data_IF_086368426778
#
_entry.id   IF_086368426778
#
_cell.length_a   1.000
_cell.length_b   1.000
_cell.length_c   1.000
_cell.angle_alpha   90.00
_cell.angle_beta   90.00
_cell.angle_gamma   90.00
#
_symmetry.space_group_name_H-M   'P 1'
#
loop_
_entity.id
_entity.type
_entity.pdbx_description
1 polymer ?
#
# COMPACT_ATOMS: atom_id res chain seq x y z
N UNK A 1 4.67 11.56 13.25
CA UNK A 1 4.70 10.57 12.92
C UNK A 1 3.63 10.66 12.04
N UNK A 2 4.36 10.13 10.91
CA UNK A 2 3.31 10.23 9.18
C UNK A 2 3.83 9.01 8.75
N UNK A 3 2.98 7.86 8.80
CA UNK A 3 3.07 6.54 8.27
C UNK A 3 2.95 6.90 6.71
N UNK A 4 3.65 6.34 5.43
CA UNK A 4 3.28 6.82 4.31
C UNK A 4 1.31 6.80 3.22
N UNK A 5 0.57 5.90 3.82
CA UNK A 5 -1.07 6.27 4.23
C UNK A 5 -1.04 7.81 4.88
N UNK A 6 -1.14 8.38 6.11
CA UNK A 6 -1.28 9.83 6.25
C UNK A 6 -0.49 10.75 5.54
N UNK A 7 0.39 10.67 4.65
CA UNK A 7 1.21 11.62 3.68
C UNK A 7 0.35 11.61 2.45
N UNK A 8 -0.07 10.39 2.23
CA UNK A 8 -0.46 9.92 0.57
C UNK A 8 -2.20 11.06 0.72
N UNK A 9 -2.56 10.52 1.72
CA UNK A 9 -3.95 11.38 1.91
C UNK A 9 -3.73 12.72 2.29
N UNK A 10 -2.30 13.39 3.09
CA UNK A 10 -2.25 14.48 2.87
C UNK A 10 -2.05 15.60 1.96
N UNK A 11 -0.75 14.54 0.73
CA UNK A 11 -1.38 14.65 -0.56
C UNK A 11 -2.23 14.53 -1.57
N UNK A 12 -3.00 13.60 -1.06
CA UNK A 12 -4.55 13.33 -1.71
C UNK A 12 -5.44 14.29 -1.35
N UNK A 13 -5.34 15.40 -0.40
CA UNK A 13 -5.81 16.39 0.16
C UNK A 13 -5.95 17.98 -0.44
N UNK A 14 -3.86 17.77 -1.01
CA UNK A 14 -3.85 18.92 -1.54
C UNK A 14 -3.92 18.85 -2.53
N UNK A 15 -3.91 18.32 -3.25
CA UNK A 15 -4.48 17.62 -5.30
C UNK A 15 -5.57 18.23 -4.71
N UNK A 16 -6.54 16.95 -4.26
CA UNK A 16 -7.96 17.81 -4.46
C UNK A 16 -8.41 19.21 -4.13
N UNK A 17 -7.79 20.10 -3.18
CA UNK A 17 -7.81 21.29 -3.20
C UNK A 17 -7.64 22.19 -4.47
N UNK A 18 -6.21 21.78 -4.70
CA UNK A 18 -5.73 22.48 -5.36
C UNK A 18 -6.19 22.52 -6.85
N UNK A 19 -7.02 21.28 -7.15
CA UNK A 19 -8.18 20.74 -8.55
C UNK A 19 -9.37 21.25 -8.42
N UNK A 20 -10.04 21.37 -7.42
CA UNK A 20 -11.32 22.06 -6.73
C UNK A 20 -11.57 23.30 -6.66
N UNK A 21 -10.79 24.18 -5.92
CA UNK A 21 -10.52 25.16 -5.55
C UNK A 21 -9.83 26.16 -6.89
N UNK A 22 -8.93 25.43 -7.87
CA UNK A 22 -8.15 26.51 -8.53
C UNK A 22 -7.69 27.53 -7.77
N UNK A 23 -6.96 27.39 -6.84
CA UNK A 23 -6.58 28.48 -5.27
C UNK A 23 -5.17 29.22 -6.30
N UNK A 24 -4.61 29.08 -7.51
CA UNK A 24 -3.67 29.79 -8.05
C UNK A 24 -3.93 30.19 -9.56
N UNK A 25 -3.21 31.75 -9.56
CA UNK A 25 -3.08 31.83 -11.28
C UNK A 25 -2.21 30.87 -11.85
N UNK A 26 -2.72 31.30 -13.07
CA UNK A 26 -1.62 30.88 -14.57
C UNK A 26 0.03 30.82 -14.11
N UNK A 27 0.45 32.18 -13.58
CA UNK A 27 2.04 32.41 -13.18
C UNK A 27 1.75 31.99 -11.64
N UNK A 28 1.01 30.93 -11.24
CA UNK A 28 2.24 30.51 -9.75
C UNK A 28 1.23 31.40 -8.71
N UNK A 29 1.06 32.46 -8.73
CA UNK A 29 0.31 33.14 -7.47
C UNK A 29 -0.94 32.82 -6.87
N UNK A 30 -1.21 33.49 -5.78
CA UNK A 30 -2.09 32.45 -4.78
C UNK A 30 -3.51 33.92 -5.09
N UNK A 31 -4.50 33.43 -5.48
CA UNK A 31 -6.00 34.07 -5.92
C UNK A 31 -6.19 34.51 -4.50
N UNK A 32 -6.79 35.76 -4.54
CA UNK A 32 -7.74 36.48 -3.23
C UNK A 32 -8.98 35.26 -2.48
N UNK A 33 -9.32 34.80 -2.21
CA UNK A 33 -10.23 34.38 -1.49
C UNK A 33 -11.21 34.38 -2.02
N UNK A 34 -11.86 35.48 -2.20
CA UNK A 34 -13.13 36.17 -3.18
C UNK A 34 -12.97 35.64 -4.96
N UNK A 35 -12.10 35.26 -5.41
CA UNK A 35 -11.57 34.78 -6.62
C UNK A 35 -11.56 33.65 -6.84
N UNK A 36 -11.66 33.06 -5.66
CA UNK A 36 -11.57 31.24 -5.79
C UNK A 36 -13.61 31.03 -6.19
N UNK A 37 -13.25 30.43 -7.50
CA UNK A 37 -14.19 30.01 -8.01
C UNK A 37 -14.46 28.23 -7.86
N UNK A 38 -14.79 27.57 -6.82
CA UNK A 38 -14.86 26.20 -6.78
C UNK A 38 -15.50 25.58 -7.71
N UNK A 39 -14.96 24.11 -8.38
CA UNK A 39 -15.35 23.34 -9.32
C UNK A 39 -16.66 22.78 -8.85
N UNK A 40 -17.40 23.17 -7.52
CA UNK A 40 -18.16 22.16 -7.05
C UNK A 40 -18.98 22.70 -5.81
N UNK A 41 -20.08 22.42 -5.13
CA UNK A 41 -20.84 22.96 -4.12
C UNK A 41 -19.82 22.52 -2.75
N UNK A 42 -18.75 23.12 -2.24
CA UNK A 42 -18.33 22.47 -1.31
C UNK A 42 -18.62 23.08 0.08
N UNK A 43 -19.47 23.52 0.28
CA UNK A 43 -20.13 23.74 1.58
C UNK A 43 -20.17 22.90 2.78
N UNK A 44 -20.02 21.53 2.06
CA UNK A 44 -20.42 20.46 3.30
C UNK A 44 -18.80 19.92 3.56
N UNK A 45 -17.81 20.31 3.10
CA UNK A 45 -16.46 19.94 2.94
C UNK A 45 -15.40 21.24 3.42
N UNK A 46 -16.13 22.27 3.69
CA UNK A 46 -15.07 23.07 4.20
C UNK A 46 -14.96 22.94 5.91
N UNK A 47 -13.57 23.03 6.14
CA UNK A 47 -13.04 22.58 7.44
C UNK A 47 -13.79 23.56 8.80
N UNK A 48 -14.66 22.85 9.32
CA UNK A 48 -15.71 23.64 10.41
C UNK A 48 -14.62 24.02 11.52
N UNK A 49 -13.87 25.65 11.22
CA UNK A 49 -12.71 26.34 11.76
C UNK A 49 -13.57 26.89 12.46
N UNK A 50 -13.41 26.95 14.13
CA UNK A 50 -13.48 27.70 15.31
C UNK A 50 -13.26 29.27 15.57
N UNK A 51 -12.31 29.52 13.95
CA UNK A 51 -11.99 30.85 13.90
C UNK A 51 -13.13 31.42 13.10
N UNK A 52 -13.42 32.49 13.68
CA UNK A 52 -14.33 33.51 13.15
C UNK A 52 -13.60 34.37 11.69
N UNK A 53 -14.30 34.50 10.35
CA UNK A 53 -14.10 34.89 9.80
C UNK A 53 -13.19 35.94 9.49
N UNK A 54 -14.11 37.20 10.18
CA UNK A 54 -13.09 38.41 10.80
C UNK A 54 -11.88 38.24 11.55
N UNK A 55 -11.20 37.28 12.14
CA UNK A 55 -10.33 36.96 12.84
C UNK A 55 -8.95 36.88 11.78
N UNK A 56 -9.73 35.96 10.66
CA UNK A 56 -8.55 35.82 9.53
C UNK A 56 -8.40 36.80 8.52
N UNK A 57 -9.51 37.67 8.21
CA UNK A 57 -9.27 38.79 7.18
C UNK A 57 -8.48 40.22 7.94
N UNK A 58 -8.63 40.02 9.46
CA UNK A 58 -7.92 41.27 10.32
C UNK A 58 -6.27 40.44 10.06
N UNK A 59 -5.83 39.58 9.77
CA UNK A 59 -4.43 38.99 10.22
C UNK A 59 -3.86 39.13 8.83
N UNK A 60 -4.23 39.74 7.78
CA UNK A 60 -3.70 39.45 6.53
C UNK A 60 -2.60 39.18 6.25
N UNK A 61 -2.38 37.34 6.35
CA UNK A 61 -1.26 36.79 6.68
C UNK A 61 -1.39 36.24 4.93
N UNK A 62 -0.18 37.19 4.44
CA UNK A 62 0.01 37.01 3.18
C UNK A 62 1.06 35.72 3.29
N UNK A 63 0.85 35.12 2.04
CA UNK A 63 1.64 34.02 1.63
C UNK A 63 3.28 34.44 1.32
N UNK A 64 4.35 34.13 2.60
CA UNK A 64 5.59 35.05 2.22
C UNK A 64 6.40 33.78 1.59
N UNK A 65 6.96 34.29 0.60
CA UNK A 65 8.01 33.82 -0.17
C UNK A 65 9.19 33.80 0.76
N UNK A 66 9.65 31.87 0.93
CA UNK A 66 11.16 31.51 1.63
C UNK A 66 11.68 31.41 0.43
N UNK A 67 12.90 32.45 0.58
CA UNK A 67 14.08 32.95 -0.48
C UNK A 67 14.99 32.06 0.21
N UNK A 68 15.71 30.98 -0.57
CA UNK A 68 17.03 30.45 -0.40
C UNK A 68 18.10 30.88 -1.08
N UNK A 69 19.52 31.58 -0.56
CA UNK A 69 20.82 31.72 -1.42
C UNK A 69 21.53 30.48 -1.41
N UNK A 70 21.59 29.60 -2.75
CA UNK A 70 22.43 28.41 -2.83
C UNK A 70 23.49 29.30 -3.55
N UNK A 71 24.67 28.54 -2.78
CA UNK A 71 26.32 28.57 -2.97
C UNK A 71 26.23 27.02 -4.29
N UNK A 72 27.14 27.36 -4.98
CA UNK A 72 27.55 26.38 -6.21
C UNK A 72 27.67 25.32 -6.05
N UNK A 73 27.75 24.95 -4.83
CA UNK A 73 28.18 23.36 -4.41
C UNK A 73 26.74 22.88 -4.28
N UNK A 74 25.47 23.77 -3.76
CA UNK A 74 24.24 23.44 -3.04
C UNK A 74 23.29 22.87 -4.55
N UNK A 75 23.92 23.83 -5.58
CA UNK A 75 23.51 24.25 -6.77
C UNK A 75 23.95 22.83 -7.95
N UNK A 76 24.94 22.25 -7.69
CA UNK A 76 25.28 21.34 -8.26
C UNK A 76 24.33 19.77 -7.54
N UNK A 77 24.52 20.05 -6.12
CA UNK A 77 23.74 18.83 -5.24
C UNK A 77 22.49 18.72 -6.07
N UNK A 78 22.05 20.10 -5.93
CA UNK A 78 20.37 19.96 -6.78
C UNK A 78 20.39 19.35 -7.54
N UNK A 79 20.86 19.64 -8.67
CA UNK A 79 20.98 19.30 -10.02
C UNK A 79 20.98 17.68 -10.13
N UNK A 80 22.22 17.59 -9.78
CA UNK A 80 22.53 15.72 -9.61
C UNK A 80 21.14 15.09 -8.66
N UNK A 81 20.78 15.98 -7.84
CA UNK A 81 19.46 15.37 -6.79
C UNK A 81 18.36 14.85 -8.02
N UNK A 82 17.62 15.85 -8.79
CA UNK A 82 16.81 16.23 -9.92
C UNK A 82 17.05 15.09 -10.83
N UNK A 83 18.65 15.29 -11.23
CA UNK A 83 18.48 13.84 -12.34
C UNK A 83 18.23 12.57 -11.63
N UNK A 84 19.09 12.27 -10.38
CA UNK A 84 18.99 10.65 -9.77
C UNK A 84 16.93 10.73 -9.86
N UNK A 85 16.63 11.65 -9.07
CA UNK A 85 14.83 11.14 -9.19
C UNK A 85 14.15 11.25 -10.28
N UNK A 86 14.67 11.80 -11.68
CA UNK A 86 14.21 11.97 -12.98
C UNK A 86 14.20 10.15 -13.20
N UNK A 87 16.06 9.85 -13.35
CA UNK A 87 16.10 8.37 -13.47
C UNK A 87 15.68 7.18 -12.70
N UNK A 88 14.93 7.66 -11.21
CA UNK A 88 14.15 6.44 -10.20
C UNK A 88 12.56 7.14 -10.99
N UNK A 89 12.22 8.07 -11.46
CA UNK A 89 10.91 7.74 -12.02
C UNK A 89 10.76 7.23 -13.49
N UNK A 90 11.74 7.66 -14.08
CA UNK A 90 11.69 6.48 -15.61
C UNK A 90 12.21 5.18 -14.99
N UNK A 91 12.81 4.54 -13.95
CA UNK A 91 12.30 3.38 -13.88
C UNK A 91 11.54 2.56 -12.92
N UNK A 92 10.61 3.69 -12.59
CA UNK A 92 9.48 2.84 -11.93
C UNK A 92 7.95 2.55 -12.89
N UNK A 93 7.74 1.24 -12.97
CA UNK A 93 6.76 1.14 -13.66
C UNK A 93 5.55 0.94 -12.66
N UNK A 94 4.79 1.66 -12.29
CA UNK A 94 3.41 1.54 -11.41
C UNK A 94 1.81 1.07 -11.99
N UNK A 95 1.27 0.09 -12.07
CA UNK A 95 0.11 0.17 -11.87
C UNK A 95 -1.07 0.39 -11.19
N UNK A 96 -2.15 1.35 -11.29
CA UNK A 96 -3.29 1.36 -10.02
C UNK A 96 -4.23 0.58 -10.83
N UNK A 97 -5.39 -0.38 -10.43
CA UNK A 97 -6.06 -0.62 -10.85
C UNK A 97 -7.03 -0.98 -9.59
N UNK A 98 -8.40 -1.27 -10.12
CA UNK A 98 -9.06 -2.21 -9.48
C UNK A 98 -10.00 -3.69 -9.57
N UNK A 99 -10.41 -4.10 -8.88
CA UNK A 99 -10.94 -5.37 -8.91
C UNK A 99 -12.77 -4.66 -9.00
N UNK A 100 -13.08 -4.59 -9.87
CA UNK A 100 -14.69 -4.70 -9.76
C UNK A 100 -15.15 -5.37 -11.16
N UNK A 101 -15.61 -6.68 -10.18
CA UNK A 101 -16.65 -7.31 -11.05
C UNK A 101 -18.09 -7.14 -11.51
N UNK A 102 -18.03 -6.88 -12.49
CA UNK A 102 -19.21 -6.12 -13.19
C UNK A 102 -20.49 -6.73 -13.17
N UNK A 103 -20.43 -7.92 -12.18
CA UNK A 103 -22.17 -8.13 -11.44
C UNK A 103 -22.01 -8.77 -10.40
N UNK A 104 -20.87 -8.10 -9.14
CA UNK A 104 -21.40 -8.51 -8.05
C UNK A 104 -19.97 -8.80 -6.89
N UNK A 105 -19.15 -7.50 -7.14
CA UNK A 105 -18.35 -6.46 -6.23
C UNK A 105 -17.11 -7.78 -6.20
N UNK A 106 -16.03 -7.38 -5.85
CA UNK A 106 -14.82 -7.89 -5.42
C UNK A 106 -14.21 -7.21 -4.08
N UNK A 107 -14.94 -6.81 -3.49
CA UNK A 107 -14.50 -6.19 -1.85
C UNK A 107 -14.40 -6.93 -0.88
N UNK A 108 -14.62 -6.26 0.02
CA UNK A 108 -14.02 -7.43 1.97
C UNK A 108 -15.84 -8.17 2.04
N UNK A 109 -17.12 -7.57 1.26
CA UNK A 109 -18.34 -8.45 1.77
C UNK A 109 -18.45 -10.14 0.73
N UNK A 110 -17.77 -10.09 -0.09
CA UNK A 110 -18.03 -11.46 -1.10
C UNK A 110 -16.90 -12.28 0.23
N UNK A 111 -15.60 -12.41 0.37
CA UNK A 111 -14.59 -12.58 1.13
C UNK A 111 -15.15 -13.27 2.92
N UNK A 112 -15.90 -11.76 3.50
CA UNK A 112 -16.59 -12.15 4.50
C UNK A 112 -18.28 -13.06 4.35
N UNK A 113 -18.61 -12.86 3.14
CA UNK A 113 -19.92 -14.06 3.09
C UNK A 113 -19.66 -15.35 3.13
N UNK A 114 -18.30 -15.96 2.48
CA UNK A 114 -17.62 -17.04 2.68
C UNK A 114 -16.54 -17.10 4.02
N UNK A 115 -16.97 -16.49 5.05
CA UNK A 115 -16.36 -16.72 6.23
C UNK A 115 -14.57 -16.61 6.56
N UNK A 116 -14.26 -16.14 5.14
CA UNK A 116 -12.57 -15.86 5.21
C UNK A 116 -12.20 -14.25 5.64
N UNK A 117 -11.05 -14.05 5.93
CA UNK A 117 -10.61 -13.13 6.15
C UNK A 117 -10.39 -12.21 4.88
N UNK A 118 -10.71 -11.03 4.61
CA UNK A 118 -10.28 -9.85 3.19
C UNK A 118 -9.10 -10.29 2.92
N UNK A 119 -8.34 -9.92 4.07
CA UNK A 119 -6.91 -9.58 4.09
C UNK A 119 -5.87 -11.00 3.66
N UNK A 120 -6.56 -11.94 4.87
CA UNK A 120 -5.85 -12.96 4.44
C UNK A 120 -6.05 -13.91 2.61
N UNK A 121 -7.23 -13.18 2.46
CA UNK A 121 -7.41 -13.91 0.78
C UNK A 121 -7.15 -13.60 -0.28
N UNK A 122 -6.79 -12.18 0.19
CA UNK A 122 -6.02 -11.06 -0.89
C UNK A 122 -4.26 -11.75 -0.83
N UNK A 123 -3.47 -11.56 0.40
CA UNK A 123 -2.56 -12.61 0.54
C UNK A 123 -1.96 -13.94 -0.06
N UNK A 124 -3.11 -14.52 0.32
CA UNK A 124 -3.42 -15.86 -1.04
C UNK A 124 -3.19 -15.42 -2.09
N UNK A 125 -4.40 -14.76 -3.07
CA UNK A 125 -4.35 -14.81 -4.04
C UNK A 125 -3.19 -13.91 -4.78
N UNK A 126 -2.26 -13.30 -3.79
CA UNK A 126 -0.72 -12.44 -4.38
C UNK A 126 0.10 -13.77 -4.35
N UNK A 127 0.15 -14.70 -3.66
CA UNK A 127 0.98 -16.12 -3.47
C UNK A 127 0.61 -16.39 -5.27
N UNK A 128 -0.65 -16.91 -5.16
CA UNK A 128 -1.15 -17.54 -6.77
C UNK A 128 -0.75 -16.38 -7.87
N UNK A 129 -0.67 -15.37 -7.84
CA UNK A 129 -0.28 -14.78 -8.93
C UNK A 129 1.14 -14.45 -9.48
N UNK A 130 1.89 -14.48 -7.85
CA UNK A 130 3.43 -14.35 -7.96
C UNK A 130 3.71 -16.07 -8.85
N UNK A 131 3.21 -17.17 -8.24
CA UNK A 131 3.66 -18.08 -8.61
C UNK A 131 3.58 -18.60 -9.90
N UNK A 132 2.13 -18.12 -10.70
CA UNK A 132 2.26 -18.19 -12.40
C UNK A 132 3.09 -17.20 -12.43
N UNK A 133 3.13 -16.02 -12.35
CA UNK A 133 4.05 -15.04 -12.72
C UNK A 133 5.47 -15.21 -13.03
N UNK A 134 6.19 -16.04 -12.19
CA UNK A 134 7.73 -16.33 -11.73
C UNK A 134 8.02 -17.68 -11.52
N UNK A 135 6.76 -18.58 -11.45
CA UNK A 135 7.22 -20.25 -11.45
C UNK A 135 7.18 -20.53 -10.52
N UNK A 136 7.60 -19.85 -9.19
CA UNK A 136 8.02 -20.16 -7.68
C UNK A 136 7.20 -19.10 -6.65
N UNK A 137 7.68 -19.61 -5.32
CA UNK A 137 7.09 -18.77 -4.25
C UNK A 137 7.82 -17.74 -3.87
N UNK A 138 7.91 -16.41 -3.55
CA UNK A 138 8.62 -15.71 -2.74
C UNK A 138 8.41 -15.43 -1.42
N UNK A 139 9.89 -15.24 -1.13
CA UNK A 139 9.45 -14.07 0.54
C UNK A 139 8.70 -13.09 0.86
N UNK A 140 7.48 -12.88 1.49
CA UNK A 140 6.61 -11.82 1.17
C UNK A 140 6.81 -11.43 2.65
N UNK A 141 6.75 -9.65 2.39
CA UNK A 141 6.49 -9.26 3.13
C UNK A 141 5.40 -8.36 3.53
N UNK A 142 5.00 -8.38 4.77
CA UNK A 142 3.53 -7.67 4.97
C UNK A 142 3.19 -6.74 6.31
N UNK A 143 3.38 -5.44 6.35
CA UNK A 143 3.50 -5.15 7.37
C UNK A 143 1.95 -5.10 8.27
N UNK A 144 2.68 -5.79 9.58
CA UNK A 144 1.75 -5.58 10.70
C UNK A 144 1.48 -4.05 11.55
N UNK A 145 0.64 -4.11 12.17
CA UNK A 145 0.45 -2.58 12.66
C UNK A 145 1.02 -3.32 14.34
N UNK A 146 1.93 -2.76 15.04
CA UNK A 146 2.13 -2.94 16.62
C UNK A 146 1.76 -1.70 17.59
N UNK A 147 0.41 -1.02 17.63
CA UNK A 147 0.12 -0.07 17.76
C UNK A 147 -0.28 0.45 19.37
N UNK A 148 -0.36 -1.26 19.76
CA UNK A 148 -1.12 -1.63 21.22
C UNK A 148 -0.05 -1.69 22.30
N UNK A 149 1.50 -1.58 21.54
CA UNK A 149 2.38 -1.23 22.36
C UNK A 149 2.80 0.45 22.68
N UNK A 150 3.45 1.20 23.46
CA UNK A 150 3.92 2.30 23.10
C UNK A 150 4.99 2.56 22.20
N UNK A 151 4.69 3.50 21.57
CA UNK A 151 5.68 3.83 20.47
C UNK A 151 5.89 2.91 19.31
N UNK A 152 4.59 1.80 19.11
CA UNK A 152 4.63 0.78 18.69
C UNK A 152 4.95 0.86 17.11
N UNK A 153 5.30 0.76 16.04
CA UNK A 153 5.51 0.96 14.79
C UNK A 153 5.03 -0.25 14.00
N UNK A 154 5.83 -1.34 13.51
CA UNK A 154 5.61 -2.14 12.69
C UNK A 154 6.17 -3.72 12.94
N UNK A 155 5.67 -4.62 12.79
CA UNK A 155 5.86 -6.02 12.75
C UNK A 155 6.07 -6.62 11.08
N UNK A 156 6.38 -7.93 11.19
CA UNK A 156 6.40 -8.33 9.55
C UNK A 156 5.39 -9.43 9.87
N UNK A 157 4.44 -9.77 8.94
CA UNK A 157 3.92 -10.87 8.48
C UNK A 157 4.72 -11.38 7.57
N UNK A 158 5.04 -12.81 7.27
CA UNK A 158 5.03 -13.70 6.59
C UNK A 158 4.56 -14.44 5.82
N UNK A 159 3.70 -14.26 4.53
CA UNK A 159 2.57 -14.20 4.22
C UNK A 159 2.82 -15.25 2.97
N UNK A 160 4.20 -15.70 3.18
CA UNK A 160 4.51 -17.42 2.73
C UNK A 160 4.85 -18.26 4.04
N UNK A 161 3.61 -19.49 3.72
CA UNK A 161 3.73 -20.11 4.60
C UNK A 161 3.88 -21.78 4.00
N UNK A 162 3.57 -22.80 4.70
CA UNK A 162 3.62 -24.47 3.90
C UNK A 162 1.90 -24.11 3.49
N UNK A 163 1.22 -23.76 4.65
CA UNK A 163 -0.30 -23.58 4.11
C UNK A 163 -0.36 -22.74 3.08
N UNK A 164 -0.01 -21.87 2.90
CA UNK A 164 -0.21 -20.68 1.39
C UNK A 164 0.50 -21.63 0.47
N UNK A 165 1.53 -22.25 0.37
CA UNK A 165 2.18 -23.40 -0.50
C UNK A 165 1.28 -24.30 -1.06
N UNK A 166 0.80 -24.77 -0.01
CA UNK A 166 -0.47 -26.37 -0.30
C UNK A 166 -1.71 -25.52 -0.69
N UNK A 167 -2.07 -24.59 -0.89
CA UNK A 167 -3.21 -23.64 -1.40
C UNK A 167 -2.67 -23.31 -2.62
N UNK A 168 -1.85 -22.82 -2.88
CA UNK A 168 -1.47 -22.55 -4.22
C UNK A 168 -1.28 -23.33 -4.98
N UNK A 169 -0.64 -24.82 -4.52
CA UNK A 169 -0.41 -25.52 -5.51
C UNK A 169 -2.19 -26.53 -5.83
N UNK A 170 -2.56 -26.94 -4.30
CA UNK A 170 -3.97 -26.94 -4.89
C UNK A 170 -4.51 -25.91 -5.58
N UNK A 171 -5.42 -25.30 -5.28
CA UNK A 171 -6.04 -24.29 -6.13
C UNK A 171 -5.81 -24.14 -7.81
N UNK A 172 -4.26 -23.78 -7.99
CA UNK A 172 -3.87 -24.06 -9.18
C UNK A 172 -3.90 -25.92 -9.85
N UNK A 173 -4.34 -26.82 -9.35
CA UNK A 173 -4.42 -28.16 -10.14
C UNK A 173 -5.78 -28.59 -10.91
N UNK A 174 -5.84 -28.57 -11.74
CA UNK A 174 -7.26 -29.11 -12.66
C UNK A 174 -7.60 -30.52 -11.78
N UNK A 175 -7.02 -31.73 -11.16
CA UNK A 175 -7.22 -32.69 -10.42
C UNK A 175 -7.61 -32.51 -9.08
N UNK A 176 -7.45 -31.39 -8.43
CA UNK A 176 -7.53 -31.50 -6.96
C UNK A 176 -9.49 -30.69 -6.92
N UNK A 177 -10.27 -31.53 -6.11
CA UNK A 177 -11.95 -31.29 -6.07
C UNK A 177 -11.88 -29.78 -5.70
N UNK A 178 -12.80 -29.30 -5.63
CA UNK A 178 -13.50 -27.41 -5.47
C UNK A 178 -13.45 -27.76 -4.30
N UNK A 179 -14.35 -28.69 -3.29
CA UNK A 179 -14.08 -28.99 -1.61
C UNK A 179 -12.65 -29.05 -1.73
N UNK A 180 -11.78 -29.01 -1.83
CA UNK A 180 -10.16 -29.45 -1.15
C UNK A 180 -9.53 -27.97 -1.56
N UNK A 181 -9.49 -27.19 -2.54
CA UNK A 181 -9.43 -26.24 -2.86
C UNK A 181 -9.89 -24.94 -2.27
N UNK A 182 -11.40 -25.53 -1.23
CA UNK A 182 -11.20 -24.52 -0.79
C UNK A 182 -11.05 -24.55 0.71
N UNK A 183 -10.71 -25.77 1.12
CA UNK A 183 -10.26 -26.52 2.19
C UNK A 183 -8.70 -26.13 2.66
N UNK A 184 -8.12 -25.89 1.11
CA UNK A 184 -6.74 -25.44 1.65
C UNK A 184 -6.73 -23.84 1.55
N UNK A 185 -7.24 -23.31 1.04
CA UNK A 185 -7.45 -21.99 1.19
C UNK A 185 -8.12 -21.67 2.30
N UNK A 186 -8.98 -22.00 3.18
CA UNK A 186 -9.37 -21.78 4.84
C UNK A 186 -8.00 -22.07 5.46
N UNK A 187 -7.49 -23.47 4.95
CA UNK A 187 -6.15 -23.33 6.14
C UNK A 187 -4.84 -22.55 6.00
N UNK A 188 -4.77 -21.82 4.74
CA UNK A 188 -4.00 -20.96 4.23
C UNK A 188 -4.16 -19.48 5.28
N UNK A 189 -5.86 -19.55 5.06
CA UNK A 189 -6.41 -17.73 5.34
C UNK A 189 -6.51 -18.16 7.06
N UNK A 190 -6.54 -19.62 8.11
CA UNK A 190 -6.13 -19.34 9.32
C UNK A 190 -4.94 -19.06 9.77
N UNK A 191 -3.60 -19.63 9.24
CA UNK A 191 -2.79 -19.19 9.63
C UNK A 191 -1.87 -18.11 9.17
N UNK A 192 -2.30 -17.77 8.13
CA UNK A 192 -2.10 -15.82 8.03
C UNK A 192 -3.08 -14.89 9.29
N UNK A 193 -4.44 -15.28 9.17
CA UNK A 193 -4.38 -14.32 10.34
C UNK A 193 -4.22 -14.69 11.72
N UNK A 194 -3.41 -16.25 12.05
CA UNK A 194 -3.16 -16.21 13.30
C UNK A 194 -1.62 -15.45 13.36
N UNK A 195 -0.93 -15.38 12.32
CA UNK A 195 0.64 -14.81 12.05
C UNK A 195 0.15 -13.29 12.05
N UNK A 196 -1.10 -12.74 11.53
CA UNK A 196 -1.40 -11.63 11.67
C UNK A 196 -1.62 -10.62 13.00
N UNK A 197 -2.14 -11.66 14.08
CA UNK A 197 -2.54 -11.52 15.75
C UNK A 197 -1.06 -11.72 16.74
N UNK A 198 -0.20 -12.81 15.90
CA UNK A 198 1.19 -12.77 16.65
C UNK A 198 2.07 -12.07 16.43
N UNK A 199 2.41 -11.34 15.00
CA UNK A 199 2.91 -10.16 14.75
C UNK A 199 2.45 -8.81 15.38
N UNK A 200 0.48 -8.73 15.18
CA UNK A 200 0.47 -7.77 15.90
C UNK A 200 0.74 -7.37 17.46
N UNK A 201 0.61 -8.79 18.01
CA UNK A 201 0.68 -8.49 19.64
C UNK A 201 2.49 -8.42 19.99
N UNK A 202 3.17 -8.21 18.98
CA UNK A 202 4.87 -8.45 19.11
C UNK A 202 5.25 -9.92 19.42
N UNK A 203 4.69 -10.40 19.08
CA UNK A 203 5.51 -12.04 18.93
C UNK A 203 5.89 -12.45 17.17
N UNK A 204 5.94 -11.30 16.64
CA UNK A 204 7.11 -11.46 15.28
C UNK A 204 8.34 -11.47 15.59
N UNK A 205 8.66 -11.90 14.94
CA UNK A 205 10.41 -12.66 14.75
C UNK A 205 11.07 -11.46 14.06
N UNK A 206 11.17 -11.22 12.96
CA UNK A 206 11.88 -9.95 12.06
C UNK A 206 12.12 -9.24 12.75
N UNK A 207 11.74 -8.05 13.57
CA UNK A 207 11.85 -6.95 14.30
C UNK A 207 12.44 -7.58 15.57
N UNK A 208 12.22 -8.61 16.19
CA UNK A 208 13.53 -9.52 17.35
C UNK A 208 14.70 -9.74 16.69
N UNK A 209 14.92 -10.38 15.30
CA UNK A 209 16.07 -10.45 15.03
C UNK A 209 16.60 -9.59 14.56
N UNK A 210 16.30 -8.43 13.96
CA UNK A 210 16.60 -7.23 13.51
C UNK A 210 17.53 -6.45 14.98
N UNK A 211 16.92 -6.37 15.92
CA UNK A 211 17.08 -5.96 17.46
C UNK A 211 18.13 -7.13 17.63
N UNK A 212 18.54 -8.08 17.87
CA UNK A 212 19.70 -8.91 17.62
C UNK A 212 21.18 -8.18 17.28
N UNK A 213 20.75 -8.15 15.53
CA UNK A 213 21.82 -8.03 14.89
C UNK A 213 22.42 -6.94 15.11
N UNK A 214 21.08 -5.56 16.02
CA UNK A 214 21.96 -4.15 15.61
C UNK A 214 22.71 -4.57 16.74
N UNK A 215 22.53 -5.02 17.88
CA UNK A 215 22.73 -5.11 19.15
C UNK A 215 24.36 -5.71 19.13
N UNK A 216 24.40 -6.73 18.47
CA UNK A 216 25.49 -7.58 17.85
C UNK A 216 26.91 -7.06 16.87
N UNK A 217 26.27 -5.82 15.77
CA UNK A 217 26.69 -5.07 15.68
C UNK A 217 27.67 -4.03 16.55
N UNK A 218 27.03 -3.45 17.11
CA UNK A 218 27.09 -2.39 18.82
C UNK A 218 28.22 -3.17 19.27
N UNK A 219 28.33 -4.64 19.19
CA UNK A 219 29.67 -5.10 19.95
C UNK A 219 30.46 -5.73 19.14
N UNK A 220 30.52 -5.36 18.08
CA UNK A 220 31.68 -5.71 17.09
C UNK A 220 31.42 -7.40 16.93
N UNK A 221 30.72 -8.22 16.95
CA UNK A 221 30.15 -9.22 16.82
C UNK A 221 29.80 -9.26 15.29
N UNK A 222 30.13 -10.45 14.84
CA UNK A 222 29.80 -10.53 13.13
C UNK A 222 28.94 -12.35 14.01
N UNK A 223 27.65 -12.45 13.44
CA UNK A 223 26.49 -13.21 13.45
C UNK A 223 26.20 -13.85 12.31
N UNK A 224 27.05 -15.06 11.78
CA UNK A 224 26.56 -15.34 10.47
C UNK A 224 25.12 -15.95 10.09
N UNK A 225 24.21 -16.16 11.04
CA UNK A 225 23.00 -16.87 10.64
C UNK A 225 21.91 -15.36 11.38
N UNK A 226 22.60 -13.72 11.53
CA UNK A 226 21.74 -12.70 11.62
C UNK A 226 21.51 -12.20 10.41
N UNK A 227 23.29 -12.25 9.82
CA UNK A 227 23.45 -11.09 8.58
C UNK A 227 22.98 -12.36 7.57
N UNK A 228 22.43 -13.84 7.01
CA UNK A 228 22.32 -14.19 6.41
C UNK A 228 20.32 -14.17 6.35
N UNK A 229 19.98 -14.55 7.75
CA UNK A 229 18.83 -14.06 7.72
C UNK A 229 18.11 -12.65 6.90
N UNK A 230 18.83 -11.83 7.41
CA UNK A 230 18.39 -10.22 7.67
C UNK A 230 18.73 -10.02 5.64
N UNK A 231 19.69 -10.34 5.09
CA UNK A 231 19.86 -10.52 3.65
C UNK A 231 19.26 -10.90 2.60
N UNK A 232 18.38 -11.74 2.87
CA UNK A 232 17.40 -12.14 2.02
C UNK A 232 16.19 -11.56 1.62
N UNK A 233 15.70 -11.07 0.04
CA UNK A 233 14.95 -10.61 -0.37
C UNK A 233 13.70 -10.27 -0.40
N UNK A 234 13.03 -9.20 0.07
CA UNK A 234 11.66 -9.70 0.41
C UNK A 234 10.95 -9.13 -1.40
N UNK A 235 11.19 -10.34 -2.14
CA UNK A 235 10.75 -10.23 -3.83
C UNK A 235 9.28 -10.15 -3.40
N UNK A 236 8.29 -9.98 -2.70
CA UNK A 236 7.13 -9.05 -2.97
C UNK A 236 6.43 -8.72 -1.29
N UNK A 237 6.99 -7.30 -1.40
CA UNK A 237 6.28 -6.35 -0.30
C UNK A 237 5.18 -6.08 -0.41
N UNK A 238 4.50 -5.87 0.41
CA UNK A 238 3.00 -5.56 0.36
C UNK A 238 2.54 -4.89 1.65
N UNK A 239 1.60 -4.48 1.67
CA UNK A 239 0.48 -3.73 2.95
C UNK A 239 -0.72 -3.57 2.08
N UNK A 240 -1.78 -4.03 3.22
CA UNK A 240 -3.02 -3.25 3.35
C UNK A 240 -2.88 -2.06 3.80
N UNK A 241 -3.54 -0.97 3.08
CA UNK A 241 -4.05 0.45 3.60
C UNK A 241 -5.43 0.43 3.91
N UNK A 242 -5.48 0.76 5.53
CA UNK A 242 -7.14 0.56 5.88
C UNK A 242 -7.72 2.29 5.46
N UNK A 243 -8.95 2.04 4.74
CA UNK A 243 -9.62 3.31 3.92
C UNK A 243 -10.06 4.07 4.98
N UNK A 244 -10.59 3.59 6.05
CA UNK A 244 -10.34 4.61 7.77
C UNK A 244 -9.42 5.13 8.19
N UNK A 245 -8.44 6.16 8.12
CA UNK A 245 -7.08 6.45 8.50
C UNK A 245 -7.56 8.03 9.13
N UNK A 246 -8.63 8.71 9.09
CA UNK A 246 -9.10 9.86 9.42
C UNK A 246 -10.61 9.68 9.63
N UNK A 247 -11.00 10.81 10.82
CA UNK A 247 -12.63 10.99 10.94
C UNK A 247 -13.75 11.18 9.68
N UNK A 248 -12.48 11.95 8.49
CA UNK A 248 -13.30 11.93 7.00
C UNK A 248 -13.27 11.41 6.23
N UNK A 249 -14.58 10.10 6.14
CA UNK A 249 -14.78 8.94 6.05
C UNK A 249 -16.20 9.53 5.16
N UNK A 250 -16.08 9.37 3.60
CA UNK A 250 -16.83 9.72 3.10
C UNK A 250 -17.65 8.22 3.01
N UNK A 251 -19.24 8.21 3.21
CA UNK A 251 -19.72 6.50 2.62
C UNK A 251 -20.30 6.55 1.15
N UNK A 252 -20.01 7.76 0.05
CA UNK A 252 -20.37 8.11 -0.94
C UNK A 252 -19.68 6.74 -1.95
N UNK A 253 -20.16 6.03 -2.49
CA UNK A 253 -19.26 5.02 -3.26
C UNK A 253 -18.89 6.15 -4.71
N UNK A 254 -19.15 7.29 -5.42
CA UNK A 254 -18.72 7.73 -5.97
C UNK A 254 -17.23 8.64 -5.58
N UNK A 255 -17.32 8.39 -3.91
CA UNK A 255 -16.29 9.48 -3.26
C UNK A 255 -15.05 8.67 -2.93
N UNK A 256 -14.74 7.64 -3.65
CA UNK A 256 -13.77 6.48 -3.45
C UNK A 256 -11.95 7.21 -3.97
N UNK A 257 -11.28 6.87 -3.06
CA UNK A 257 -9.81 7.17 -3.56
C UNK A 257 -9.25 5.75 -3.67
N UNK A 258 -8.25 5.29 -4.88
CA UNK A 258 -7.58 4.46 -4.77
C UNK A 258 -6.17 4.16 -3.77
N UNK A 259 -5.97 5.22 -2.62
CA UNK A 259 -5.63 5.25 -1.89
C UNK A 259 -3.72 5.30 -2.78
N UNK A 260 -3.11 5.45 -1.51
CA UNK A 260 -1.25 5.11 -1.94
C UNK A 260 -0.70 3.75 -2.25
N UNK A 261 0.37 3.92 -2.73
CA UNK A 261 1.26 2.88 -3.08
C UNK A 261 2.65 3.51 -2.69
N UNK A 262 3.68 2.11 -3.40
CA UNK A 262 5.03 2.34 -2.56
C UNK A 262 5.67 1.53 -3.99
N UNK A 263 6.89 2.21 -4.03
CA UNK A 263 7.75 1.02 -5.03
C UNK A 263 8.52 -0.23 -4.53
N UNK A 264 8.99 -1.38 -5.19
CA UNK A 264 9.31 -2.32 -4.96
C UNK A 264 10.98 -2.15 -3.79
N UNK A 265 10.89 -2.99 -2.83
CA UNK A 265 11.95 -3.05 -1.95
C UNK A 265 13.08 -3.89 -2.77
N UNK A 266 12.63 -4.86 -3.64
CA UNK A 266 14.00 -5.55 -3.93
C UNK A 266 13.95 -5.11 -5.88
N UNK A 267 15.23 -4.79 -6.42
CA UNK A 267 15.39 -5.11 -7.47
C UNK A 267 14.80 -5.80 -8.54
N UNK A 268 14.80 -6.77 -8.12
CA UNK A 268 13.64 -7.95 -8.98
C UNK A 268 12.41 -8.86 -8.26
N UNK A 269 11.76 -7.70 -7.46
CA UNK A 269 10.73 -7.53 -6.90
C UNK A 269 9.49 -6.88 -7.30
N UNK A 270 8.67 -7.26 -6.36
CA UNK A 270 7.25 -6.42 -6.42
C UNK A 270 6.95 -5.73 -5.29
N UNK A 271 6.41 -4.39 -5.21
CA UNK A 271 5.35 -3.07 -4.58
C UNK A 271 4.10 -3.68 -4.59
N UNK A 272 3.82 -4.04 -3.54
CA UNK A 272 1.24 -4.09 -3.39
C UNK A 272 1.15 -3.47 -2.52
N UNK A 273 0.60 -2.43 -2.78
CA UNK A 273 -0.29 -1.79 -1.81
C UNK A 273 -2.16 -2.39 -1.91
N UNK A 274 -2.47 -2.70 -1.44
CA UNK A 274 -4.19 -2.83 -1.73
C UNK A 274 -5.01 -2.21 -0.49
N UNK A 275 -6.23 -1.90 -0.96
CA UNK A 275 -7.30 -1.39 -0.08
C UNK A 275 -8.64 -1.67 -0.49
N UNK A 276 -9.01 -2.34 0.36
CA UNK A 276 -10.89 -2.90 0.60
C UNK A 276 -11.41 -1.49 0.45
N UNK A 277 -12.48 -0.87 -0.50
CA UNK A 277 -13.29 -0.05 -0.33
C UNK A 277 -14.17 0.23 0.23
N UNK A 278 -15.15 -0.82 0.12
CA UNK A 278 -16.08 -1.25 0.09
C UNK A 278 -16.28 -2.95 0.02
N UNK A 279 -17.67 -3.01 0.12
CA UNK A 279 -17.76 -4.66 -0.14
C UNK A 279 -18.13 -5.24 -1.78
N UNK A 280 -17.77 -4.67 -2.59
CA UNK A 280 -17.42 -4.54 -3.97
C UNK A 280 -16.40 -4.38 -4.66
N UNK A 281 -15.12 -3.44 -3.98
CA UNK A 281 -14.17 -2.76 -4.57
C UNK A 281 -13.01 -3.09 -3.81
N UNK A 282 -11.94 -3.94 -4.60
CA UNK A 282 -10.46 -3.26 -4.19
C UNK A 282 -9.52 -3.18 -5.33
N UNK A 283 -9.02 -2.11 -4.56
CA UNK A 283 -7.96 -0.97 -5.22
C UNK A 283 -6.67 -2.12 -5.00
N UNK A 284 -5.53 -1.89 -6.05
CA UNK A 284 -4.33 -2.71 -6.15
C UNK A 284 -3.51 -1.13 -6.74
N UNK A 285 -2.22 -1.15 -5.79
CA UNK A 285 -1.21 -0.68 -6.77
C UNK A 285 -0.45 -1.16 -6.67
N UNK A 286 0.17 -1.83 -7.93
CA UNK A 286 1.43 -2.95 -8.19
C UNK A 286 2.92 -2.28 -8.96
N UNK A 287 3.68 -2.23 -8.18
CA UNK A 287 5.35 -1.63 -8.73
C UNK A 287 6.44 -2.45 -8.78
N UNK A 288 7.04 -2.51 -10.01
CA UNK A 288 8.32 -2.63 -10.34
C UNK A 288 8.96 -1.78 -10.40
N UNK A 289 10.29 -2.32 -10.94
CA UNK A 289 11.37 -1.47 -11.99
C UNK A 289 11.35 -2.29 -13.27
N UNK A 290 11.64 -1.19 -14.41
CA UNK A 290 11.14 -1.33 -15.48
C UNK A 290 12.46 -1.65 -16.14
N UNK A 291 14.01 -1.71 -15.64
CA UNK A 291 15.60 -2.17 -15.68
C UNK A 291 15.15 -3.71 -15.03
N UNK A 292 14.21 -3.92 -14.79
CA UNK A 292 13.99 -5.58 -14.38
C UNK A 292 13.19 -6.47 -15.14
N UNK A 293 13.98 -7.35 -16.06
CA UNK A 293 13.72 -7.98 -17.00
C UNK A 293 12.65 -8.91 -17.08
N UNK A 294 12.23 -9.43 -15.56
CA UNK A 294 11.98 -10.35 -14.99
C UNK A 294 10.58 -10.05 -14.17
N UNK A 295 10.64 -8.57 -13.71
CA UNK A 295 9.27 -7.90 -12.98
C UNK A 295 8.45 -7.46 -14.19
N UNK A 296 7.15 -7.22 -13.89
CA UNK A 296 6.56 -6.40 -14.84
C UNK A 296 5.26 -6.74 -14.16
N UNK A 297 4.84 -4.78 -13.69
CA UNK A 297 3.53 -4.52 -13.05
C UNK A 297 1.95 -5.16 -13.74
N UNK A 298 1.80 -4.60 -14.66
CA UNK A 298 1.12 -4.90 -15.40
C UNK A 298 0.73 -6.26 -15.97
N UNK A 299 1.48 -7.15 -16.24
CA UNK A 299 1.24 -8.80 -15.97
C UNK A 299 1.24 -8.96 -14.58
N UNK A 300 1.90 -8.61 -13.76
CA UNK A 300 1.20 -9.27 -12.24
C UNK A 300 0.17 -8.32 -11.76
N UNK A 301 -0.27 -7.59 -12.48
CA UNK A 301 -1.80 -6.77 -12.20
C UNK A 301 -2.64 -8.10 -13.11
N UNK A 302 -2.42 -8.05 -14.00
CA UNK A 302 -3.43 -9.26 -14.69
C UNK A 302 -3.39 -10.63 -13.87
N UNK A 303 -2.57 -11.08 -13.49
CA UNK A 303 -2.32 -12.31 -12.75
C UNK A 303 -3.13 -12.22 -11.16
N UNK A 304 -3.09 -11.12 -10.61
CA UNK A 304 -3.50 -10.58 -9.32
C UNK A 304 -5.20 -10.68 -9.79
N UNK A 305 -5.59 -10.10 -10.59
CA UNK A 305 -7.23 -10.01 -11.33
C UNK A 305 -7.66 -11.27 -11.67
N UNK A 306 -6.75 -12.36 -12.15
CA UNK A 306 -7.20 -13.35 -12.60
C UNK A 306 -6.82 -14.68 -11.43
N UNK A 307 -6.11 -14.44 -10.30
CA UNK A 307 -5.90 -15.45 -9.29
C UNK A 307 -7.23 -14.95 -7.99
N UNK A 308 -8.01 -13.48 -7.96
CA UNK A 308 -8.61 -13.40 -7.30
C UNK A 308 -10.00 -13.77 -7.93
N UNK A 309 -10.29 -13.65 -9.34
CA UNK A 309 -11.71 -14.48 -9.96
C UNK A 309 -11.24 -16.02 -10.05
N UNK A 310 -10.17 -16.54 -9.82
CA UNK A 310 -10.29 -18.17 -10.04
C UNK A 310 -10.49 -18.43 -8.80
N UNK A 311 -10.13 -17.84 -7.68
CA UNK A 311 -10.45 -18.34 -6.40
C UNK A 311 -12.16 -17.53 -5.75
N UNK A 312 -12.80 -16.88 -6.56
CA UNK A 312 -14.21 -16.80 -6.92
C UNK A 312 -15.00 -17.49 -7.59
N UNK A 313 -14.36 -18.46 -8.26
CA UNK A 313 -14.97 -19.54 -9.21
C UNK A 313 -15.30 -20.50 -8.23
N UNK A 314 -14.14 -20.89 -6.95
CA UNK A 314 -14.48 -21.68 -6.48
C UNK A 314 -15.87 -22.15 -5.50
N UNK A 315 -16.20 -21.04 -5.23
CA UNK A 315 -17.25 -20.80 -4.67
C UNK A 315 -18.89 -20.59 -5.24
N UNK A 316 -18.73 -19.96 -6.74
CA UNK A 316 -19.85 -19.96 -7.32
C UNK A 316 -20.58 -21.11 -7.79
N UNK A 317 -21.63 -22.18 -8.17
CA UNK A 317 -22.26 -22.70 -8.67
C UNK A 317 -21.52 -22.93 -10.04
#
# INVERSE_FOLDING_TARGET
WADAPLIAHGWEWVLYQEYALKPYHPDGTLKAPDDIQPLADHSKLAPKTNVKRETLEKRQIHPAKLEWRFWPEARDAILEAAQLSAEQCKDLHLVVDSCEVSKGGYGKGFMKKHKCSPDAWIQVALQIAYHRDRGSLALTYEAAAVRLFNEGRTETIRSVSLESKNAVMQILSDDVPKKDKIAALYKAADQHQRYSRDASLGRGVDRHLFALYVAATGLGLEVKFLKDALSMPWKLSTSQIPQRQTEFVTTDPNMVSPSGGFGPVADDGYGVSYMMADDDRTFFHVSSKRSCKVTDSERFMREIMRALQDMRKMFED
#
